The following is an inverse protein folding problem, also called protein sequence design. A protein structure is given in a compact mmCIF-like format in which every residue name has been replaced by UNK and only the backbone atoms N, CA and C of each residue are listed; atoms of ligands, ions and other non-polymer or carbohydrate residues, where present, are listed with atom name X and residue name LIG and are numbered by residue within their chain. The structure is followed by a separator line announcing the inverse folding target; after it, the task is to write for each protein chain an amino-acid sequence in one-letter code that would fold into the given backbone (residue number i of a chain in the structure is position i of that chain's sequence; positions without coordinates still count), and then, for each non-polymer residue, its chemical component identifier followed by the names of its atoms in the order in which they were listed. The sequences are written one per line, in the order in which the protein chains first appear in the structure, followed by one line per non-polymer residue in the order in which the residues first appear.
data_IF_039604150936
#
_entry.id   IF_039604150936
#
_cell.length_a   1.000
_cell.length_b   1.000
_cell.length_c   1.000
_cell.angle_alpha   90.00
_cell.angle_beta   90.00
_cell.angle_gamma   90.00
#
_symmetry.space_group_name_H-M   'P 1'
#
loop_
_entity.id
_entity.type
_entity.pdbx_description
1 polymer ?
#
# COMPACT_ATOMS: atom_id res chain seq x y z
N UNK A 1 -12.00 39.09 -25.22
CA UNK A 1 -10.54 38.73 -25.95
C UNK A 1 -9.28 38.49 -25.01
N UNK A 2 -9.56 39.08 -23.34
CA UNK A 2 -8.23 39.16 -23.23
C UNK A 2 -7.12 37.78 -21.82
N UNK A 3 -8.42 36.82 -21.24
CA UNK A 3 -8.12 35.89 -20.95
C UNK A 3 -7.56 34.69 -21.25
N UNK A 4 -7.75 34.68 -22.93
CA UNK A 4 -6.86 33.37 -23.25
C UNK A 4 -5.36 33.97 -23.84
N UNK A 5 -5.02 35.00 -23.86
CA UNK A 5 -3.45 35.48 -23.64
C UNK A 5 -2.64 35.84 -22.98
N UNK A 6 -3.13 36.51 -21.98
CA UNK A 6 -2.71 36.58 -20.81
C UNK A 6 -2.09 35.01 -20.12
N UNK A 7 -3.22 33.75 -20.39
CA UNK A 7 -2.64 32.17 -20.11
C UNK A 7 -1.80 31.67 -21.00
N UNK A 8 -1.39 31.89 -22.04
CA UNK A 8 -0.26 31.62 -23.26
C UNK A 8 0.97 32.76 -22.90
N UNK A 9 0.52 33.88 -22.07
CA UNK A 9 1.67 34.42 -21.77
C UNK A 9 2.92 33.98 -20.66
N UNK A 10 1.94 33.72 -19.51
CA UNK A 10 2.60 33.04 -18.35
C UNK A 10 3.18 31.69 -18.79
N UNK A 11 2.58 30.76 -19.83
CA UNK A 11 3.26 29.59 -19.63
C UNK A 11 4.33 29.26 -20.84
N UNK A 12 3.95 30.58 -21.87
CA UNK A 12 5.56 30.77 -22.63
C UNK A 12 6.77 31.23 -21.43
N UNK A 13 6.51 31.80 -20.55
CA UNK A 13 7.30 32.19 -19.19
C UNK A 13 8.03 31.20 -18.51
N UNK A 14 6.74 30.75 -17.93
CA UNK A 14 7.38 29.29 -17.40
C UNK A 14 8.25 28.13 -18.39
N UNK A 15 7.52 27.99 -19.66
CA UNK A 15 8.50 27.47 -20.50
C UNK A 15 9.84 27.73 -21.02
N UNK A 16 10.05 29.32 -20.77
CA UNK A 16 11.66 29.71 -21.11
C UNK A 16 12.27 29.62 -19.70
N UNK A 17 11.85 29.58 -18.63
CA UNK A 17 12.34 28.90 -17.19
C UNK A 17 12.78 28.03 -17.67
N UNK A 18 12.14 27.03 -17.95
CA UNK A 18 12.63 25.25 -18.03
C UNK A 18 13.56 24.70 -19.35
N UNK A 19 13.52 25.97 -20.21
CA UNK A 19 14.51 25.67 -21.09
C UNK A 19 13.80 24.41 -22.00
N UNK A 20 12.15 24.49 -21.66
CA UNK A 20 11.43 23.32 -22.39
C UNK A 20 11.16 24.04 -23.87
N UNK A 21 11.45 22.88 -24.88
CA UNK A 21 11.09 23.20 -26.20
C UNK A 21 8.99 23.19 -26.86
N UNK A 22 8.96 23.19 -27.51
CA UNK A 22 7.61 22.78 -28.34
C UNK A 22 7.06 21.69 -27.91
N UNK A 23 8.04 20.55 -28.51
CA UNK A 23 7.81 19.19 -28.38
C UNK A 23 7.99 18.09 -27.08
N UNK A 24 8.97 19.02 -26.20
CA UNK A 24 8.15 18.67 -24.74
C UNK A 24 7.02 18.84 -24.11
N UNK A 25 6.39 20.12 -24.41
CA UNK A 25 5.73 20.12 -23.65
C UNK A 25 4.31 19.72 -24.48
N UNK A 26 4.49 19.47 -26.04
CA UNK A 26 3.45 18.39 -26.51
C UNK A 26 4.04 16.64 -26.00
N UNK A 27 5.10 16.51 -26.01
CA UNK A 27 4.79 15.24 -25.56
C UNK A 27 4.36 15.10 -23.96
N UNK A 28 4.70 15.83 -23.06
CA UNK A 28 4.28 15.94 -21.53
C UNK A 28 3.09 15.92 -21.49
N UNK A 29 1.95 16.91 -22.18
CA UNK A 29 0.71 17.27 -22.49
C UNK A 29 -0.06 15.52 -22.75
N UNK A 30 0.52 15.14 -23.75
CA UNK A 30 0.05 13.86 -24.64
C UNK A 30 0.64 13.01 -23.65
N UNK A 31 1.80 12.69 -22.57
CA UNK A 31 1.72 11.25 -21.93
C UNK A 31 0.41 11.48 -20.14
N UNK A 32 0.43 13.11 -19.97
CA UNK A 32 -0.35 13.06 -18.50
C UNK A 32 -2.01 13.09 -19.13
N UNK A 33 -2.35 13.38 -20.14
CA UNK A 33 -3.80 13.28 -20.65
C UNK A 33 -4.18 11.93 -20.88
N UNK A 34 -2.64 11.04 -21.38
CA UNK A 34 -3.69 9.57 -21.11
C UNK A 34 -3.41 8.93 -20.49
N UNK A 35 -2.34 9.24 -19.17
CA UNK A 35 -2.56 8.79 -18.19
C UNK A 35 -3.75 8.78 -17.33
N UNK A 36 -4.14 10.16 -17.16
CA UNK A 36 -5.58 10.84 -16.58
C UNK A 36 -7.14 9.55 -17.44
N UNK A 37 -6.67 9.30 -18.80
CA UNK A 37 -7.76 9.12 -19.71
C UNK A 37 -7.77 7.48 -18.99
N UNK A 38 -6.49 7.08 -18.85
CA UNK A 38 -6.22 5.72 -18.39
C UNK A 38 -6.95 4.84 -16.94
N UNK A 39 -6.10 5.85 -16.04
CA UNK A 39 -7.20 6.05 -14.94
C UNK A 39 -8.48 6.21 -14.65
N UNK A 40 -9.35 6.64 -15.69
CA UNK A 40 -10.38 7.12 -15.40
C UNK A 40 -10.97 6.22 -16.16
N UNK A 41 -10.71 5.64 -17.43
CA UNK A 41 -11.59 4.50 -17.94
C UNK A 41 -11.78 3.14 -17.02
N UNK A 42 -10.10 2.73 -16.44
CA UNK A 42 -10.09 1.44 -15.51
C UNK A 42 -10.56 1.23 -14.46
N UNK A 43 -10.56 2.87 -13.67
CA UNK A 43 -11.56 3.28 -12.54
C UNK A 43 -13.14 2.91 -12.74
N UNK A 44 -13.52 3.48 -14.17
CA UNK A 44 -15.23 3.24 -14.24
C UNK A 44 -14.78 2.25 -14.16
N UNK A 45 -14.51 1.01 -14.55
CA UNK A 45 -14.75 -0.67 -15.20
C UNK A 45 -14.66 -1.33 -13.36
N UNK A 46 -13.32 -1.29 -12.55
CA UNK A 46 -13.24 -1.03 -11.81
C UNK A 46 -14.53 -1.29 -10.55
N UNK A 47 -14.99 0.19 -10.42
CA UNK A 47 -15.84 0.49 -9.78
C UNK A 47 -17.41 -0.15 -10.17
N UNK A 48 -17.86 -0.80 -11.75
CA UNK A 48 -19.09 -1.54 -11.93
C UNK A 48 -18.88 -2.78 -11.26
N UNK A 49 -17.50 -3.51 -11.58
CA UNK A 49 -17.05 -4.88 -11.05
C UNK A 49 -17.52 -4.99 -9.69
N UNK A 50 -16.57 -3.84 -8.82
CA UNK A 50 -16.73 -3.81 -7.43
C UNK A 50 -18.07 -3.71 -7.16
N UNK A 51 -19.05 -3.09 -7.70
CA UNK A 51 -20.66 -3.26 -7.10
C UNK A 51 -21.03 -4.41 -7.65
N UNK A 52 -21.16 -4.73 -9.06
CA UNK A 52 -21.51 -6.12 -9.00
C UNK A 52 -20.99 -7.49 -7.93
N UNK A 53 -19.62 -7.06 -7.27
CA UNK A 53 -19.27 -8.56 -6.50
C UNK A 53 -19.90 -7.84 -5.03
N UNK A 54 -20.36 -6.76 -4.43
CA UNK A 54 -20.57 -5.94 -3.65
C UNK A 54 -22.33 -5.61 -3.04
N UNK A 55 -22.69 -5.62 -4.12
CA UNK A 55 -24.62 -5.86 -4.39
C UNK A 55 -24.99 -6.24 -3.02
N UNK A 56 -24.93 -7.23 -3.00
CA UNK A 56 -26.04 -8.53 -2.10
C UNK A 56 -25.69 -7.43 -1.16
N UNK A 57 -24.21 -7.70 -0.49
CA UNK A 57 -23.50 -7.20 0.73
C UNK A 57 -24.69 -5.78 1.14
N UNK A 58 -24.44 -4.79 0.06
CA UNK A 58 -25.08 -3.59 0.07
C UNK A 58 -26.26 -3.71 1.02
N UNK A 59 -27.53 -4.58 0.01
CA UNK A 59 -28.66 -4.90 0.00
C UNK A 59 -28.59 -5.64 1.14
N UNK A 60 -28.15 -6.62 1.89
CA UNK A 60 -28.57 -7.70 2.97
C UNK A 60 -28.29 -6.78 4.00
N UNK A 61 -27.18 -5.41 3.99
CA UNK A 61 -26.74 -4.69 5.24
C UNK A 61 -27.95 -3.47 5.00
N UNK A 62 -28.68 -3.18 4.18
CA UNK A 62 -29.25 -2.14 4.19
C UNK A 62 -28.27 -0.42 4.28
N UNK A 63 -27.53 -0.94 3.47
CA UNK A 63 -26.43 0.51 3.26
C UNK A 63 -27.46 1.52 2.64
N UNK A 64 -27.13 2.78 2.85
CA UNK A 64 -28.02 3.87 2.53
C UNK A 64 -27.18 4.40 0.88
N UNK A 65 -27.75 4.64 -0.15
CA UNK A 65 -27.50 4.46 -1.41
C UNK A 65 -26.15 6.10 -1.08
N UNK A 66 -26.56 7.28 -0.22
CA UNK A 66 -25.93 8.41 0.06
C UNK A 66 -24.26 7.52 0.58
N UNK A 67 -24.25 7.11 1.36
CA UNK A 67 -23.40 6.48 2.33
C UNK A 67 -22.46 5.51 1.11
N UNK A 68 -23.06 4.55 0.56
CA UNK A 68 -22.32 3.85 -0.45
C UNK A 68 -21.32 4.98 -1.90
N UNK A 69 -22.12 5.69 -2.17
CA UNK A 69 -21.08 7.29 -3.11
C UNK A 69 -20.26 7.40 -2.34
N UNK A 70 -20.83 8.72 -1.50
CA UNK A 70 -19.65 9.44 -0.28
C UNK A 70 -18.75 8.56 0.18
N UNK A 71 -19.00 7.46 0.90
CA UNK A 71 -18.24 6.96 2.28
C UNK A 71 -17.72 5.81 1.79
N UNK A 72 -17.83 5.21 0.83
CA UNK A 72 -17.46 3.78 -0.03
C UNK A 72 -16.69 4.63 -1.49
N UNK A 73 -17.92 5.15 -2.33
CA UNK A 73 -16.78 5.11 -3.70
C UNK A 73 -16.19 5.98 -4.09
N UNK A 74 -16.42 7.12 -3.17
CA UNK A 74 -15.68 8.51 -3.45
C UNK A 74 -14.22 8.38 -2.49
N UNK A 75 -13.97 7.46 -1.74
CA UNK A 75 -13.04 7.17 -1.17
C UNK A 75 -12.34 6.09 -1.73
N UNK A 76 -12.68 4.87 -2.68
CA UNK A 76 -12.22 3.72 -3.53
C UNK A 76 -11.80 4.71 -4.40
N UNK A 77 -12.19 5.35 -4.88
CA UNK A 77 -11.60 5.98 -5.96
C UNK A 77 -10.08 6.58 -5.96
N UNK A 78 -9.46 7.19 -4.98
CA UNK A 78 -8.41 7.66 -4.90
C UNK A 78 -7.63 5.98 -4.28
N UNK A 79 -7.72 5.69 -3.28
CA UNK A 79 -7.10 4.35 -3.21
C UNK A 79 -6.54 3.77 -4.47
N UNK A 80 -7.65 3.16 -5.01
CA UNK A 80 -7.32 2.48 -6.23
C UNK A 80 -6.62 3.22 -7.69
N UNK A 81 -6.90 4.18 -7.51
CA UNK A 81 -5.97 5.30 -8.55
C UNK A 81 -4.68 4.93 -7.90
N UNK A 82 -4.19 5.11 -7.08
CA UNK A 82 -2.64 5.32 -6.26
C UNK A 82 -2.29 3.83 -6.42
N UNK A 83 -3.20 2.55 -6.00
CA UNK A 83 -2.19 1.67 -5.71
C UNK A 83 -2.08 0.88 -7.41
N UNK A 84 -2.68 1.16 -7.79
CA UNK A 84 -2.25 0.85 -9.76
C UNK A 84 -1.56 1.82 -10.35
N UNK A 85 -1.11 3.11 -10.22
CA UNK A 85 -0.80 3.67 -10.83
C UNK A 85 0.37 4.08 -11.28
N UNK A 86 1.05 3.04 -11.24
CA UNK A 86 2.26 2.72 -11.96
C UNK A 86 1.96 1.71 -13.43
N UNK A 87 0.74 0.76 -12.92
CA UNK A 87 0.09 0.20 -14.29
C UNK A 87 -0.34 1.21 -15.18
N UNK A 88 -0.65 2.20 -14.48
CA UNK A 88 -1.31 3.16 -15.79
C UNK A 88 -0.81 4.18 -16.10
N UNK A 89 0.66 4.65 -15.33
CA UNK A 89 1.97 5.21 -16.02
C UNK A 89 2.17 4.74 -17.18
N UNK A 90 2.75 3.42 -17.46
CA UNK A 90 3.44 1.84 -18.10
C UNK A 90 2.10 2.30 -19.20
N UNK A 91 1.12 1.71 -19.45
CA UNK A 91 0.43 1.63 -19.85
C UNK A 91 0.02 2.90 -20.73
N UNK A 92 -0.23 3.76 -20.02
CA UNK A 92 -0.17 5.56 -20.78
C UNK A 92 0.97 5.66 -21.92
N UNK A 93 2.33 5.43 -21.35
CA UNK A 93 3.16 5.39 -22.10
C UNK A 93 4.02 4.68 -23.37
N UNK A 94 3.64 3.75 -23.05
CA UNK A 94 3.26 2.49 -24.29
C UNK A 94 2.55 2.60 -25.47
N UNK A 95 1.38 3.03 -25.18
CA UNK A 95 0.09 3.33 -25.76
C UNK A 95 0.18 4.38 -26.23
N UNK A 96 0.85 5.90 -26.02
CA UNK A 96 1.28 7.08 -26.64
C UNK A 96 2.24 7.20 -27.83
N UNK A 97 3.25 6.45 -27.35
CA UNK A 97 4.56 6.18 -27.81
C UNK A 97 4.70 5.58 -28.82
N UNK A 98 3.57 4.15 -28.47
CA UNK A 98 3.56 3.61 -29.76
C UNK A 98 2.69 4.05 -31.10
N UNK A 99 1.94 4.92 -30.35
CA UNK A 99 1.15 5.85 -31.38
C UNK A 99 1.45 7.34 -31.83
N UNK A 100 2.70 7.84 -31.73
CA UNK A 100 3.97 8.29 -32.28
C UNK A 100 4.67 7.47 -33.14
N UNK A 101 5.41 7.01 -32.59
CA UNK A 101 6.14 5.66 -33.49
C UNK A 101 5.97 5.40 -34.68
N UNK A 102 4.19 4.73 -34.60
CA UNK A 102 3.74 3.87 -35.84
C UNK A 102 2.62 5.26 -36.91
N UNK A 103 2.66 6.37 -36.41
CA UNK A 103 2.94 7.96 -37.02
C UNK A 103 4.01 8.38 -37.34
N UNK A 104 5.03 7.38 -37.47
CA UNK A 104 6.36 8.33 -37.73
C UNK A 104 7.04 9.38 -36.96
N UNK A 105 6.26 9.89 -36.68
CA UNK A 105 6.51 10.94 -35.38
C UNK A 105 8.16 11.07 -34.71
N UNK A 106 8.27 10.22 -34.05
CA UNK A 106 10.06 9.52 -33.33
C UNK A 106 11.02 9.35 -34.39
N UNK A 107 10.50 8.89 -35.52
CA UNK A 107 11.71 8.88 -36.94
C UNK A 107 12.07 10.11 -36.92
N UNK A 108 10.83 11.08 -36.98
CA UNK A 108 10.76 12.51 -38.05
C UNK A 108 11.37 13.84 -36.35
N UNK A 109 11.25 13.38 -35.75
CA UNK A 109 12.24 13.92 -33.94
C UNK A 109 13.74 13.58 -33.96
N UNK A 110 13.96 12.29 -34.16
CA UNK A 110 15.56 11.90 -34.24
C UNK A 110 16.14 12.10 -35.90
N UNK A 111 15.36 12.36 -36.50
CA UNK A 111 15.78 12.99 -38.09
C UNK A 111 16.46 14.05 -38.37
N UNK A 112 15.73 14.95 -37.38
CA UNK A 112 16.26 16.26 -37.48
C UNK A 112 17.18 16.32 -35.88
N UNK A 113 18.07 16.06 -35.97
CA UNK A 113 19.29 15.62 -35.20
C UNK A 113 18.72 15.84 -33.45
N UNK A 114 17.45 15.45 -33.22
CA UNK A 114 17.55 15.21 -31.49
C UNK A 114 17.93 13.80 -31.33
N UNK A 115 18.85 14.14 -30.25
CA UNK A 115 19.34 12.37 -29.77
C UNK A 115 18.28 11.62 -28.66
N UNK A 116 18.54 10.59 -29.09
CA UNK A 116 17.37 9.40 -28.55
C UNK A 116 17.39 10.37 -26.74
N UNK A 117 18.29 10.01 -26.06
CA UNK A 117 18.43 11.11 -24.94
C UNK A 117 17.78 11.74 -24.14
N UNK A 118 17.81 13.09 -25.42
CA UNK A 118 16.82 14.15 -25.26
C UNK A 118 15.56 13.92 -25.71
N UNK A 119 15.16 13.14 -26.13
CA UNK A 119 13.81 12.50 -26.67
C UNK A 119 13.26 12.50 -25.28
N UNK A 120 13.57 11.47 -24.45
CA UNK A 120 13.80 11.00 -23.28
C UNK A 120 13.33 11.83 -22.08
N UNK A 121 13.65 13.45 -22.07
CA UNK A 121 13.50 14.50 -20.90
C UNK A 121 12.15 14.80 -20.93
N UNK A 122 11.35 15.01 -22.17
CA UNK A 122 9.85 15.26 -21.40
C UNK A 122 9.11 14.07 -20.81
N UNK A 123 9.53 12.53 -21.17
CA UNK A 123 9.06 11.57 -20.59
C UNK A 123 9.61 11.51 -18.87
N UNK A 124 10.39 11.81 -18.75
CA UNK A 124 11.00 12.00 -17.41
C UNK A 124 10.43 13.50 -16.77
N UNK A 125 10.53 14.15 -17.16
CA UNK A 125 9.45 15.21 -16.47
C UNK A 125 7.97 14.65 -16.24
N UNK A 126 7.04 14.37 -17.28
CA UNK A 126 5.77 13.68 -17.22
C UNK A 126 5.77 12.51 -15.99
N UNK A 127 6.96 11.80 -15.76
CA UNK A 127 7.16 11.32 -14.92
C UNK A 127 7.56 11.39 -13.80
N UNK A 128 7.94 12.82 -13.43
CA UNK A 128 8.10 13.48 -12.29
C UNK A 128 7.08 13.62 -11.50
N UNK A 129 5.94 14.43 -12.24
CA UNK A 129 4.94 15.15 -12.21
C UNK A 129 3.64 13.62 -11.63
N UNK A 130 3.91 12.55 -12.12
CA UNK A 130 3.05 11.36 -11.60
C UNK A 130 3.32 11.24 -10.57
N UNK A 131 4.84 10.99 -10.33
CA UNK A 131 5.90 10.69 -8.96
C UNK A 131 5.46 11.30 -8.02
N UNK A 132 5.66 12.80 -7.85
CA UNK A 132 5.51 13.53 -6.57
C UNK A 132 4.27 13.68 -6.83
N UNK A 133 3.13 13.52 -7.58
CA UNK A 133 1.81 13.32 -7.49
C UNK A 133 1.28 11.83 -6.43
N UNK A 134 1.55 11.33 -6.94
CA UNK A 134 1.30 9.80 -6.56
C UNK A 134 1.89 9.62 -5.23
N UNK A 135 2.92 10.59 -4.48
CA UNK A 135 3.44 10.21 -3.34
C UNK A 135 2.90 11.38 -2.56
N UNK A 136 2.34 12.23 -2.93
CA UNK A 136 1.60 13.18 -2.27
C UNK A 136 0.06 12.79 -1.90
N UNK A 137 -0.40 12.33 -2.90
CA UNK A 137 -1.56 11.33 -2.60
C UNK A 137 -1.34 9.91 -1.86
N UNK A 138 -0.43 9.24 -1.64
CA UNK A 138 -0.50 7.96 -0.79
C UNK A 138 -0.17 8.48 0.69
N UNK A 139 0.69 9.76 0.97
CA UNK A 139 1.17 9.88 2.03
C UNK A 139 -0.04 11.10 2.90
N UNK A 140 -1.20 11.74 2.05
CA UNK A 140 -1.83 12.56 2.94
C UNK A 140 -3.41 12.39 1.89
N UNK A 141 -3.71 12.10 1.35
CA UNK A 141 -4.78 11.69 0.32
C UNK A 141 -5.66 10.52 1.14
N UNK A 142 -4.57 9.33 0.44
CA UNK A 142 -5.21 7.85 0.62
C UNK A 142 -5.44 7.48 2.20
N UNK A 143 -4.43 7.73 3.29
CA UNK A 143 -4.88 7.33 4.33
C UNK A 143 -6.31 7.83 4.78
N UNK A 144 -6.68 9.13 4.79
CA UNK A 144 -8.39 9.70 5.33
C UNK A 144 -9.06 8.99 4.22
N UNK A 145 -9.18 8.66 2.78
CA UNK A 145 -9.88 8.25 2.20
C UNK A 145 -9.96 6.40 2.80
N UNK A 146 -9.33 6.07 3.11
CA UNK A 146 -8.99 4.48 3.15
C UNK A 146 -9.90 4.31 4.45
N UNK A 147 -9.62 5.49 5.91
CA UNK A 147 -10.34 5.60 6.74
C UNK A 147 -11.38 5.37 6.79
N UNK A 148 -12.49 6.08 5.95
CA UNK A 148 -13.25 6.21 5.86
C UNK A 148 -14.12 4.63 4.81
N UNK A 149 -13.36 4.89 3.90
CA UNK A 149 -13.75 3.29 3.46
C UNK A 149 -13.72 2.23 4.18
N UNK A 150 -12.59 2.32 5.04
CA UNK A 150 -13.08 0.60 6.05
C UNK A 150 -13.92 0.94 6.91
N UNK A 151 -14.21 2.01 7.32
CA UNK A 151 -15.23 1.92 8.48
C UNK A 151 -15.94 1.72 7.81
N UNK A 152 -16.84 2.01 6.37
CA UNK A 152 -18.05 1.41 6.04
C UNK A 152 -17.99 0.01 5.14
N UNK A 153 -16.67 -0.60 5.29
CA UNK A 153 -16.46 -1.60 4.78
C UNK A 153 -17.26 -2.50 6.18
N UNK A 154 -16.84 -2.12 7.36
CA UNK A 154 -16.94 -2.53 8.45
C UNK A 154 -17.70 -2.79 9.19
N UNK A 155 -18.70 -1.96 8.81
CA UNK A 155 -20.55 -1.24 8.86
C UNK A 155 -21.30 -2.12 8.00
N UNK A 156 -20.82 -2.14 6.87
CA UNK A 156 -22.13 -2.70 5.88
C UNK A 156 -21.33 -4.02 5.18
N UNK A 157 -20.48 -3.95 5.27
CA UNK A 157 -20.18 -4.77 4.25
C UNK A 157 -19.63 -6.15 5.20
N UNK A 158 -18.91 -5.67 6.16
CA UNK A 158 -18.34 -7.29 6.82
C UNK A 158 -19.55 -6.84 8.39
N UNK A 159 -20.56 -7.07 8.64
CA UNK A 159 -21.98 -6.97 9.24
C UNK A 159 -21.92 -8.35 9.94
N UNK A 160 -21.26 -9.86 9.38
CA UNK A 160 -21.47 -10.65 9.59
C UNK A 160 -19.84 -10.58 10.92
N UNK A 161 -20.08 -10.19 12.13
CA UNK A 161 -19.09 -10.32 12.87
C UNK A 161 -17.75 -11.56 12.41
N UNK A 162 -16.77 -11.37 11.42
CA UNK A 162 -15.86 -11.94 10.81
C UNK A 162 -15.19 -12.78 12.35
N UNK A 163 -15.01 -13.84 12.69
CA UNK A 163 -14.39 -14.55 13.78
C UNK A 163 -13.25 -14.68 13.67
N UNK A 164 -12.14 -13.63 13.75
CA UNK A 164 -10.66 -13.66 13.57
C UNK A 164 -10.94 -14.25 14.85
N UNK A 165 -10.20 -15.89 14.73
CA UNK A 165 -9.29 -16.68 15.51
C UNK A 165 -7.73 -16.59 15.47
N UNK A 166 -7.32 -15.35 16.00
CA UNK A 166 -5.73 -15.00 16.26
C UNK A 166 -5.45 -16.01 16.98
N UNK A 167 -4.41 -16.84 16.51
CA UNK A 167 -3.69 -18.27 17.45
C UNK A 167 -2.07 -17.94 17.57
N UNK A 168 -1.71 -17.97 19.08
CA UNK A 168 -0.17 -17.64 19.31
C UNK A 168 -0.34 -16.57 19.55
N UNK A 169 -1.08 -15.41 20.02
CA UNK A 169 -0.48 -14.32 20.51
C UNK A 169 0.24 -14.10 21.48
N UNK A 170 1.24 -13.89 21.42
CA UNK A 170 2.52 -12.97 22.37
C UNK A 170 2.29 -11.30 22.05
N UNK A 171 2.59 -10.71 23.07
CA UNK A 171 2.62 -9.66 23.41
C UNK A 171 3.38 -8.80 24.43
N UNK A 172 4.02 -7.87 24.54
CA UNK A 172 4.24 -7.18 25.41
C UNK A 172 3.60 -6.13 26.07
N UNK A 173 3.16 -6.00 27.25
CA UNK A 173 2.19 -4.95 27.73
C UNK A 173 2.77 -4.06 28.47
N UNK A 174 3.61 -4.33 29.12
CA UNK A 174 4.67 -3.25 30.31
C UNK A 174 6.29 -4.23 30.00
N UNK A 175 7.28 -3.11 29.99
CA UNK A 175 8.31 -3.77 29.76
C UNK A 175 8.98 -4.88 31.03
N UNK A 176 9.17 -6.00 30.56
CA UNK A 176 9.46 -6.95 31.01
C UNK A 176 7.91 -7.85 31.74
N UNK A 177 7.18 -7.36 31.29
CA UNK A 177 5.36 -7.99 31.33
C UNK A 177 4.95 -8.40 30.04
N UNK A 178 5.14 -10.09 29.49
CA UNK A 178 4.46 -10.51 28.09
C UNK A 178 3.18 -11.19 28.67
N UNK A 179 1.97 -11.13 27.54
CA UNK A 179 0.89 -11.85 27.77
C UNK A 179 1.05 -13.03 26.47
N UNK A 180 0.44 -14.05 26.57
CA UNK A 180 0.04 -14.88 25.66
C UNK A 180 -1.24 -15.84 25.44
N UNK A 181 -1.95 -15.85 24.64
CA UNK A 181 -2.61 -16.10 24.69
C UNK A 181 -2.86 -17.40 23.14
N UNK A 182 -3.24 -18.49 23.26
CA UNK A 182 -3.34 -19.58 22.19
C UNK A 182 -4.04 -19.30 21.43
N UNK A 183 -5.37 -18.47 21.77
CA UNK A 183 -6.57 -17.98 20.83
C UNK A 183 -7.30 -16.51 21.30
N UNK A 184 -7.93 -16.00 20.09
CA UNK A 184 -8.45 -14.91 20.92
C UNK A 184 -9.41 -14.87 19.70
N UNK A 185 -10.91 -14.37 20.57
CA UNK A 185 -12.10 -14.55 19.54
C UNK A 185 -12.52 -13.50 19.97
N UNK A 186 -12.84 -12.45 19.12
CA UNK A 186 -13.05 -10.97 18.57
C UNK A 186 -15.03 -10.92 18.85
N UNK A 187 -15.44 -11.75 18.95
CA UNK A 187 -17.47 -12.31 18.96
C UNK A 187 -17.36 -12.13 20.71
N UNK A 188 -16.75 -13.02 21.64
CA UNK A 188 -16.84 -12.75 22.41
C UNK A 188 -16.06 -11.54 23.53
N UNK A 189 -15.04 -11.35 22.73
CA UNK A 189 -13.95 -10.57 23.24
C UNK A 189 -13.23 -11.54 24.44
N UNK A 190 -12.71 -12.93 24.08
CA UNK A 190 -12.33 -13.66 24.61
C UNK A 190 -10.83 -14.34 24.18
N UNK A 191 -10.14 -14.28 25.17
CA UNK A 191 -8.76 -15.01 25.08
C UNK A 191 -8.31 -16.26 25.71
N UNK A 192 -8.56 -17.58 25.05
CA UNK A 192 -8.38 -18.86 25.87
C UNK A 192 -7.17 -19.18 25.96
N UNK A 193 -6.87 -20.30 26.93
CA UNK A 193 -5.34 -19.99 27.64
C UNK A 193 -4.92 -19.25 27.41
N UNK A 194 -4.96 -18.47 28.10
CA UNK A 194 -4.41 -17.27 28.39
C UNK A 194 -2.86 -17.14 29.72
N UNK A 195 -1.89 -16.49 29.85
CA UNK A 195 -1.49 -16.34 30.55
C UNK A 195 -0.46 -14.72 30.39
N UNK A 196 0.26 -14.52 31.43
CA UNK A 196 1.05 -13.08 31.88
C UNK A 196 2.07 -13.89 32.19
N UNK A 197 3.36 -13.03 31.65
CA UNK A 197 4.75 -13.76 32.69
C UNK A 197 5.55 -12.19 32.81
N UNK A 198 5.96 -12.26 34.14
CA UNK A 198 6.85 -11.29 34.93
C UNK A 198 8.40 -11.89 34.41
N UNK A 199 8.84 -10.52 33.59
CA UNK A 199 10.61 -11.12 33.88
C UNK A 199 11.17 -9.92 34.42
N UNK A 200 11.90 -9.99 35.73
CA UNK A 200 12.80 -9.22 36.09
C UNK A 200 14.05 -9.37 35.87
N UNK A 201 15.14 -8.43 35.25
CA UNK A 201 16.53 -8.60 34.80
C UNK A 201 16.37 -10.44 34.34
N UNK A 202 15.48 -10.28 32.78
CA UNK A 202 15.52 -11.89 32.50
C UNK A 202 15.45 -12.98 33.00
N UNK A 203 14.29 -13.02 34.40
CA UNK A 203 14.33 -14.67 35.28
C UNK A 203 12.96 -14.20 35.41
N UNK A 204 12.31 -15.16 34.92
CA UNK A 204 10.71 -15.05 35.44
C UNK A 204 10.30 -15.47 36.98
N UNK A 205 9.88 -14.03 37.48
CA UNK A 205 9.46 -14.02 38.62
C UNK A 205 8.00 -14.41 39.04
N UNK A 206 7.30 -14.27 38.02
CA UNK A 206 5.86 -14.65 38.22
C UNK A 206 4.97 -15.06 37.24
N UNK A 207 4.03 -16.27 36.87
CA UNK A 207 3.89 -16.75 35.76
C UNK A 207 1.69 -16.93 36.72
N UNK A 208 0.95 -15.87 36.14
CA UNK A 208 -0.32 -16.08 36.40
C UNK A 208 -1.06 -17.12 34.37
N UNK A 209 -1.32 -18.01 34.24
CA UNK A 209 -2.34 -19.16 33.77
C UNK A 209 -3.61 -19.03 34.17
N UNK A 210 -4.55 -18.86 32.75
CA UNK A 210 -6.10 -19.21 32.88
C UNK A 210 -6.68 -19.43 32.26
N UNK A 211 -7.91 -20.51 32.04
CA UNK A 211 -8.27 -21.31 30.96
C UNK A 211 -8.94 -20.75 29.45
N UNK A 212 -9.02 -19.03 30.45
CA UNK A 212 -9.56 -17.93 29.41
C UNK A 212 -9.55 -16.14 30.24
N UNK A 213 -9.60 -15.73 29.40
CA UNK A 213 -9.69 -13.96 29.81
C UNK A 213 -10.64 -13.78 29.21
N UNK A 214 -11.81 -12.94 29.20
CA UNK A 214 -13.00 -11.97 28.71
C UNK A 214 -12.87 -10.39 29.27
N UNK A 215 -12.96 -9.48 28.30
CA UNK A 215 -13.29 -7.92 28.83
C UNK A 215 -14.27 -8.03 29.20
N UNK A 216 -14.14 -7.45 30.50
CA UNK A 216 -15.72 -6.87 31.07
C UNK A 216 -15.77 -5.00 30.43
N UNK A 217 -16.79 -4.94 29.58
CA UNK A 217 -17.05 -3.77 29.08
C UNK A 217 -17.69 -2.82 30.49
N UNK A 218 -18.47 -3.07 31.07
CA UNK A 218 -18.75 -2.37 32.72
C UNK A 218 -17.47 -1.69 32.94
N UNK A 219 -16.88 -2.62 33.57
CA UNK A 219 -15.41 -2.46 34.11
C UNK A 219 -14.38 -1.91 33.29
N UNK A 220 -14.24 -1.66 32.17
CA UNK A 220 -13.20 -1.63 31.35
C UNK A 220 -12.04 -2.88 31.67
N UNK A 221 -11.89 -3.97 31.97
CA UNK A 221 -10.80 -4.67 32.54
C UNK A 221 -11.15 -5.66 31.55
N UNK A 222 -9.81 -6.56 32.11
CA UNK A 222 -9.82 -7.81 31.03
C UNK A 222 -10.30 -8.62 32.82
N UNK A 223 -10.98 -9.95 32.94
CA UNK A 223 -11.20 -10.71 34.07
C UNK A 223 -10.40 -12.50 33.18
N UNK A 224 -9.77 -12.62 34.32
CA UNK A 224 -9.36 -14.07 34.21
C UNK A 224 -9.65 -15.42 34.47
N UNK A 225 -10.13 -16.29 34.24
CA UNK A 225 -10.96 -17.43 35.25
C UNK A 225 -10.66 -18.83 35.15
N UNK A 226 -10.59 -19.31 36.28
CA UNK A 226 -9.91 -20.83 36.56
C UNK A 226 -8.40 -20.36 36.36
N UNK A 227 -7.84 -19.44 37.68
CA UNK A 227 -6.31 -18.81 37.47
C UNK A 227 -5.30 -19.53 38.21
N UNK A 228 -4.38 -19.98 37.86
CA UNK A 228 -3.33 -19.98 38.94
C UNK A 228 -2.53 -19.27 38.88
N UNK A 229 -1.69 -18.33 40.02
CA UNK A 229 -0.60 -17.76 39.79
C UNK A 229 0.35 -18.46 40.26
N UNK A 230 2.08 -18.63 39.87
CA UNK A 230 2.99 -19.06 40.20
C UNK A 230 4.31 -17.94 40.31
N UNK A 231 4.44 -18.39 41.62
CA UNK A 231 5.61 -17.03 41.93
C UNK A 231 6.74 -17.70 42.36
N UNK A 232 8.10 -17.15 41.85
CA UNK A 232 9.29 -17.45 42.09
C UNK A 232 10.02 -17.06 43.08
N UNK A 233 10.63 -16.92 43.34
CA UNK A 233 11.45 -16.22 44.76
C UNK A 233 12.87 -17.38 44.66
N UNK A 234 13.60 -17.55 43.91
CA UNK A 234 14.87 -18.34 43.74
C UNK A 234 14.79 -19.74 43.34
N UNK A 235 14.60 -20.72 44.81
CA UNK A 235 13.93 -22.23 44.31
C UNK A 235 13.21 -22.43 45.15
N UNK A 236 12.25 -21.61 45.59
CA UNK A 236 10.93 -21.41 46.28
C UNK A 236 10.04 -20.93 45.23
N UNK A 237 8.76 -22.00 45.01
CA UNK A 237 7.46 -21.61 44.43
C UNK A 237 6.41 -21.57 45.20
N UNK A 238 5.56 -20.81 45.04
CA UNK A 238 4.64 -20.83 45.94
C UNK A 238 2.84 -20.36 44.30
N UNK A 239 2.44 -21.42 44.84
CA UNK A 239 1.15 -21.29 43.62
C UNK A 239 0.03 -20.91 44.04
N UNK A 240 -0.79 -19.58 44.16
CA UNK A 240 -2.30 -19.03 44.54
C UNK A 240 -3.05 -19.47 43.12
N UNK A 241 -4.34 -20.46 43.63
CA UNK A 241 -5.58 -20.72 42.63
C UNK A 241 -6.93 -20.10 42.88
N UNK A 242 -7.94 -19.80 42.12
CA UNK A 242 -8.73 -19.13 42.12
C UNK A 242 -9.43 -19.28 40.93
N UNK A 243 -10.84 -18.60 41.26
CA UNK A 243 -12.13 -19.03 40.42
C UNK A 243 -11.80 -17.74 39.33
N UNK A 244 -11.65 -16.64 39.75
CA UNK A 244 -11.82 -14.94 38.85
C UNK A 244 -10.99 -14.15 39.09
N UNK A 245 -10.22 -13.28 38.51
CA UNK A 245 -9.16 -12.41 38.98
C UNK A 245 -9.34 -11.17 38.05
N UNK A 246 -9.37 -9.97 38.21
CA UNK A 246 -9.77 -8.93 37.62
C UNK A 246 -7.84 -8.17 37.39
N UNK A 247 -7.02 -8.01 35.82
CA UNK A 247 -5.90 -8.16 35.21
C UNK A 247 -6.23 -6.62 35.15
N UNK A 248 -5.09 -5.55 35.60
CA UNK A 248 -5.21 -4.02 34.64
C UNK A 248 -4.12 -4.52 33.92
N UNK A 249 -4.55 -5.05 32.47
CA UNK A 249 -3.83 -4.55 31.50
C UNK A 249 -3.87 -3.45 30.37
N UNK A 250 -2.69 -2.75 29.82
CA UNK A 250 -2.69 -1.57 28.81
C UNK A 250 -2.69 -2.32 27.76
N UNK A 251 -4.10 -2.96 27.19
CA UNK A 251 -4.97 -3.55 26.33
C UNK A 251 -6.25 -3.82 25.79
N UNK A 252 -6.81 -3.47 25.04
CA UNK A 252 -7.70 -3.54 24.60
C UNK A 252 -8.75 -4.24 23.54
N UNK A 253 -9.61 -4.42 23.40
CA UNK A 253 -10.11 -5.73 22.45
C UNK A 253 -10.28 -4.92 21.11
N UNK A 254 -9.98 -3.78 21.07
CA UNK A 254 -9.64 -2.93 19.53
C UNK A 254 -8.56 -3.44 19.13
N UNK A 255 -7.33 -3.70 20.34
CA UNK A 255 -5.84 -4.01 19.73
C UNK A 255 -5.85 -5.12 19.00
N UNK A 256 -7.02 -6.05 19.10
CA UNK A 256 -7.01 -7.39 18.91
C UNK A 256 -8.21 -7.52 17.66
N UNK A 257 -8.72 -6.50 17.31
CA UNK A 257 -9.31 -6.18 16.23
C UNK A 257 -9.14 -5.60 14.60
N UNK A 258 -7.43 -4.27 15.20
CA UNK A 258 -6.78 -4.46 13.65
C UNK A 258 -6.06 -5.49 13.13
N UNK A 259 -6.94 -5.02 11.52
CA UNK A 259 -6.33 -5.76 10.91
C UNK A 259 -5.22 -4.90 9.98
N UNK A 260 -4.40 -6.38 9.44
CA UNK A 260 -3.09 -6.01 8.86
C UNK A 260 -3.02 -4.62 7.75
N UNK A 261 -4.53 -4.75 6.99
CA UNK A 261 -4.47 -3.38 6.23
C UNK A 261 -4.84 -1.87 6.93
N UNK A 262 -5.17 -1.96 8.08
CA UNK A 262 -4.91 -0.55 8.95
C UNK A 262 -4.03 0.19 8.50
N UNK A 263 -2.89 -0.24 8.41
CA UNK A 263 -1.71 0.65 8.42
C UNK A 263 -1.90 1.64 6.69
N UNK A 264 -2.79 0.90 5.98
CA UNK A 264 -3.06 1.79 4.74
C UNK A 264 -3.47 2.97 4.90
N UNK A 265 -4.61 3.00 5.96
CA UNK A 265 -5.11 3.92 6.46
C UNK A 265 -4.45 5.07 7.37
N UNK A 266 -3.18 4.85 7.97
CA UNK A 266 -2.30 5.99 8.43
C UNK A 266 -1.38 6.61 7.27
N UNK A 267 -1.33 7.73 8.09
CA UNK A 267 -0.24 8.85 7.33
C UNK A 267 0.90 8.67 7.78
N UNK A 268 1.94 9.10 7.00
CA UNK A 268 3.28 8.80 7.31
C UNK A 268 3.91 8.47 9.04
N UNK A 269 3.44 9.63 9.35
CA UNK A 269 3.68 9.76 11.09
C UNK A 269 3.02 8.87 11.92
N UNK A 270 1.55 8.66 12.17
CA UNK A 270 1.16 7.57 12.05
C UNK A 270 1.46 6.56 12.04
N UNK A 271 2.02 6.16 10.77
CA UNK A 271 2.50 4.53 10.57
C UNK A 271 3.92 4.48 11.43
N UNK A 272 4.56 5.21 11.06
CA UNK A 272 6.37 5.81 11.92
C UNK A 272 5.59 5.26 13.23
N UNK A 273 5.20 6.14 13.97
CA UNK A 273 4.73 6.19 15.88
C UNK A 273 4.19 4.85 15.65
N UNK A 274 3.23 3.92 15.07
CA UNK A 274 2.93 2.73 15.10
C UNK A 274 3.63 1.74 14.83
N UNK A 275 4.66 1.67 13.86
CA UNK A 275 5.48 0.79 13.66
C UNK A 275 6.61 0.85 15.12
N UNK A 276 7.20 1.70 15.72
CA UNK A 276 7.67 1.86 17.15
C UNK A 276 7.37 1.54 17.97
N UNK A 277 5.84 1.72 18.53
CA UNK A 277 4.86 1.03 19.43
C UNK A 277 4.79 -0.51 19.22
N UNK A 278 4.53 -0.98 17.66
CA UNK A 278 4.56 -2.69 17.38
C UNK A 278 5.97 -3.43 17.96
N UNK A 279 6.95 -2.41 17.44
CA UNK A 279 8.59 -2.90 17.78
C UNK A 279 8.82 -3.36 18.88
N UNK A 280 8.70 -2.52 20.00
CA UNK A 280 8.35 -2.12 21.74
C UNK A 280 7.75 -3.24 22.22
N UNK A 281 6.19 -4.33 21.59
CA UNK A 281 5.74 -4.54 21.81
C UNK A 281 5.86 -6.21 21.37
N UNK A 282 6.90 -6.26 20.47
CA UNK A 282 6.79 -7.82 19.70
C UNK A 282 6.08 -8.29 18.71
N UNK A 283 5.20 -7.02 17.96
CA UNK A 283 4.26 -7.50 17.12
C UNK A 283 4.56 -8.64 15.89
N UNK A 284 3.64 -9.55 16.00
CA UNK A 284 3.94 -10.49 14.95
C UNK A 284 4.32 -10.27 13.07
N UNK A 285 3.46 -8.75 13.25
CA UNK A 285 3.60 -8.34 11.70
C UNK A 285 4.03 -7.18 11.41
N UNK A 286 5.23 -6.95 12.04
CA UNK A 286 6.32 -5.73 11.99
C UNK A 286 6.67 -5.66 10.47
N UNK A 287 6.95 -6.95 9.61
CA UNK A 287 7.66 -6.72 8.82
C UNK A 287 6.80 -6.43 7.45
N UNK A 288 5.36 -6.70 7.93
CA UNK A 288 4.46 -6.34 6.41
C UNK A 288 4.01 -5.07 6.86
N UNK A 289 3.59 -4.14 8.24
CA UNK A 289 4.42 -2.64 8.38
C UNK A 289 6.04 -2.34 7.84
N UNK A 290 6.41 -2.62 7.90
CA UNK A 290 7.36 -2.10 7.45
C UNK A 290 8.02 -1.95 5.85
N UNK A 291 7.63 -3.30 5.09
CA UNK A 291 6.99 -3.29 3.46
C UNK A 291 6.05 -2.16 3.31
N UNK A 292 4.98 -1.67 3.70
CA UNK A 292 4.13 -0.46 3.55
C UNK A 292 4.77 0.39 3.80
N UNK A 293 5.65 0.81 4.95
CA UNK A 293 6.71 2.24 4.83
C UNK A 293 7.22 2.38 3.88
N UNK A 294 8.35 0.87 3.31
CA UNK A 294 9.14 1.65 2.62
C UNK A 294 8.49 1.00 0.80
N UNK A 295 7.35 0.72 0.79
CA UNK A 295 6.79 0.58 -0.74
C UNK A 295 6.56 2.17 -0.74
N UNK A 296 6.14 2.93 0.12
CA UNK A 296 5.45 4.43 -0.15
C UNK A 296 6.68 5.43 -0.60
N UNK A 297 7.74 5.35 -0.41
CA UNK A 297 8.54 5.41 -1.05
C UNK A 297 9.29 4.96 -2.15
N UNK A 298 9.50 3.47 -2.45
CA UNK A 298 10.23 3.16 -3.42
C UNK A 298 8.87 2.63 -4.78
N UNK A 299 7.36 3.10 -4.47
CA UNK A 299 6.72 3.01 -5.24
C UNK A 299 6.80 4.66 -6.43
N UNK A 300 7.62 5.77 -5.98
CA UNK A 300 7.60 6.83 -7.18
C UNK A 300 8.87 6.16 -7.85
N UNK A 301 9.77 5.61 -7.74
CA UNK A 301 10.41 4.98 -8.41
C UNK A 301 10.59 4.45 -9.65
N UNK A 302 9.94 3.46 -9.50
CA UNK A 302 9.54 2.22 -10.30
C UNK A 302 8.49 3.26 -11.38
N UNK A 303 7.85 4.69 -11.44
CA UNK A 303 7.16 5.22 -12.13
C UNK A 303 8.24 5.76 -13.24
N UNK A 304 9.39 6.16 -12.59
CA UNK A 304 10.67 5.98 -13.88
C UNK A 304 11.36 4.90 -14.11
N UNK A 305 11.31 4.15 -13.71
CA UNK A 305 12.11 2.83 -14.38
C UNK A 305 10.91 2.12 -15.76
N UNK A 306 9.45 2.17 -15.14
CA UNK A 306 8.49 1.62 -16.18
C UNK A 306 8.54 2.32 -17.30
N UNK A 307 8.63 3.88 -17.26
CA UNK A 307 8.29 4.92 -18.08
C UNK A 307 9.88 4.66 -18.62
N UNK A 308 10.79 4.55 -18.59
CA UNK A 308 11.97 4.07 -19.40
C UNK A 308 11.87 3.06 -20.79
N UNK A 309 11.27 1.82 -19.29
CA UNK A 309 11.30 0.62 -20.28
C UNK A 309 9.89 0.86 -21.35
N UNK A 310 9.36 1.18 -20.95
CA UNK A 310 7.78 1.75 -21.95
C UNK A 310 8.31 2.47 -23.22
N UNK A 311 9.12 3.64 -22.96
CA UNK A 311 9.74 4.73 -24.04
C UNK A 311 10.38 3.68 -24.92
N UNK A 312 11.44 2.83 -24.22
CA UNK A 312 12.35 2.04 -24.97
C UNK A 312 11.44 0.76 -26.24
N UNK A 313 10.66 -0.12 -25.34
CA UNK A 313 9.85 -0.95 -26.17
C UNK A 313 8.97 -0.27 -27.21
N UNK A 314 8.62 1.06 -27.08
CA UNK A 314 7.33 1.11 -27.70
C UNK A 314 7.86 2.85 -28.83
N UNK A 315 9.22 2.90 -28.58
CA UNK A 315 10.05 4.02 -29.68
C UNK A 315 9.99 3.34 -31.33
N UNK A 316 10.20 2.04 -31.58
CA UNK A 316 10.58 1.37 -32.34
C UNK A 316 9.10 1.74 -33.35
N UNK A 317 8.97 1.64 -35.30
CA UNK A 317 8.21 0.94 -35.88
C UNK A 317 8.21 -0.25 -36.11
N UNK A 318 7.44 -0.96 -35.21
CA UNK A 318 7.32 -2.50 -35.72
C UNK A 318 6.18 -3.09 -36.47
N UNK A 319 6.56 -4.20 -37.37
CA UNK A 319 5.39 -4.60 -38.58
C UNK A 319 4.37 -5.35 -37.47
N UNK A 320 4.06 -5.28 -36.40
CA UNK A 320 3.17 -6.24 -35.72
C UNK A 320 2.29 -5.03 -35.12
N UNK A 321 2.67 -3.78 -35.42
CA UNK A 321 1.58 -2.32 -35.00
C UNK A 321 1.59 -2.55 -33.95
N UNK A 322 0.94 -1.77 -33.39
CA UNK A 322 0.99 -0.70 -31.64
C UNK A 322 0.49 -2.08 -30.21
N UNK A 323 -0.55 -3.17 -30.89
CA UNK A 323 -1.00 -4.27 -30.53
C UNK A 323 0.12 -4.73 -29.67
N UNK A 324 1.52 -4.84 -30.57
CA UNK A 324 2.63 -6.25 -29.86
C UNK A 324 3.59 -4.95 -29.24
N UNK A 325 3.64 -3.79 -29.21
CA UNK A 325 3.83 -3.06 -28.32
C UNK A 325 3.19 -2.94 -27.09
N UNK A 326 2.03 -2.99 -27.30
CA UNK A 326 0.89 -3.53 -26.14
C UNK A 326 1.05 -4.30 -24.76
N UNK A 327 1.29 -5.53 -26.14
CA UNK A 327 1.20 -6.79 -25.22
C UNK A 327 2.83 -7.41 -24.20
N UNK A 328 4.09 -6.85 -25.24
CA UNK A 328 5.17 -6.89 -24.67
C UNK A 328 5.19 -5.96 -23.65
N UNK A 329 4.65 -4.66 -23.84
CA UNK A 329 4.65 -3.93 -22.35
C UNK A 329 4.19 -4.49 -21.03
N UNK A 330 2.59 -5.11 -21.69
CA UNK A 330 1.73 -5.63 -20.58
C UNK A 330 2.68 -6.49 -19.52
N UNK A 331 3.27 -7.33 -20.59
CA UNK A 331 3.76 -8.38 -19.93
C UNK A 331 5.46 -8.16 -18.57
N UNK A 332 5.74 -7.02 -19.18
CA UNK A 332 7.46 -6.17 -18.21
C UNK A 332 6.13 -5.65 -17.24
N UNK A 333 5.27 -5.10 -17.29
CA UNK A 333 4.78 -4.67 -16.21
C UNK A 333 4.04 -5.71 -14.91
N UNK A 334 2.83 -6.21 -15.47
CA UNK A 334 2.78 -7.94 -14.97
C UNK A 334 4.31 -8.16 -14.07
N UNK A 335 4.84 -8.61 -14.66
CA UNK A 335 5.88 -9.39 -14.50
C UNK A 335 6.68 -8.41 -13.31
N UNK A 336 6.81 -7.24 -13.61
CA UNK A 336 7.03 -6.23 -12.45
C UNK A 336 6.42 -6.34 -11.07
N UNK A 337 4.87 -5.89 -11.12
CA UNK A 337 4.09 -6.30 -10.25
C UNK A 337 4.03 -8.01 -9.19
N UNK A 338 4.19 -9.15 -9.97
CA UNK A 338 4.40 -10.29 -9.64
C UNK A 338 5.54 -10.17 -8.98
N UNK A 339 6.66 -9.69 -9.59
CA UNK A 339 7.60 -9.80 -8.58
C UNK A 339 7.98 -9.11 -7.74
N UNK A 340 7.21 -7.73 -7.13
CA UNK A 340 7.08 -7.03 -6.08
C UNK A 340 6.53 -7.71 -5.35
N UNK A 341 5.16 -8.73 -5.39
CA UNK A 341 4.55 -9.43 -4.70
C UNK A 341 5.22 -10.64 -3.94
N UNK A 342 5.94 -11.43 -5.06
CA UNK A 342 7.00 -12.21 -4.30
C UNK A 342 7.49 -11.96 -3.83
N UNK A 343 8.25 -10.68 -3.35
CA UNK A 343 9.48 -10.05 -2.75
C UNK A 343 8.74 -9.77 -1.49
N UNK A 344 7.91 -8.71 -1.53
CA UNK A 344 7.25 -8.84 -0.31
C UNK A 344 6.81 -10.08 0.61
N UNK A 345 6.83 -10.85 -0.15
CA UNK A 345 6.10 -12.32 0.94
C UNK A 345 7.37 -12.79 1.23
N UNK A 346 7.87 -12.99 0.60
CA UNK A 346 9.74 -13.53 1.44
C UNK A 346 10.24 -12.25 2.80
N UNK A 347 9.99 -11.07 2.87
CA UNK A 347 10.12 -10.57 3.49
C UNK A 347 9.17 -10.57 4.93
N UNK A 348 7.58 -10.91 4.73
CA UNK A 348 6.31 -11.28 5.83
C UNK A 348 6.87 -12.66 6.18
N UNK A 349 7.12 -13.66 5.56
CA UNK A 349 7.69 -14.40 6.06
C UNK A 349 9.06 -14.58 6.88
N UNK A 350 9.79 -13.42 7.29
CA UNK A 350 11.01 -13.47 7.74
C UNK A 350 12.17 -13.79 6.93
N UNK A 351 12.26 -14.31 5.92
CA UNK A 351 13.19 -14.74 5.19
C UNK A 351 14.12 -13.82 4.34
N UNK A 352 13.41 -12.09 4.43
CA UNK A 352 14.30 -10.93 3.67
C UNK A 352 13.75 -9.83 4.42
N UNK A 353 15.36 -9.22 4.62
CA UNK A 353 14.64 -7.88 5.38
C UNK A 353 13.92 -6.67 4.29
N UNK A 354 12.77 -6.12 4.84
CA UNK A 354 11.50 -5.14 4.39
C UNK A 354 12.31 -4.42 2.86
N UNK A 355 13.04 -3.63 3.91
CA UNK A 355 13.69 -2.54 2.98
C UNK A 355 14.36 -3.34 1.78
N UNK A 356 15.06 -4.14 1.68
CA UNK A 356 15.67 -5.02 0.72
C UNK A 356 14.34 -5.77 -0.46
N UNK A 357 13.63 -6.35 0.23
CA UNK A 357 12.80 -6.96 -0.33
C UNK A 357 11.94 -5.59 -1.46
N UNK A 358 11.60 -5.01 -0.73
CA UNK A 358 11.17 -3.75 -1.72
C UNK A 358 11.55 -3.02 -2.66
N UNK A 359 12.84 -2.70 -2.70
CA UNK A 359 13.84 -2.33 -3.72
C UNK A 359 14.67 -3.23 -4.32
N UNK A 360 15.11 -4.46 -4.46
CA UNK A 360 15.39 -5.71 -5.23
C UNK A 360 14.74 -5.31 -6.70
N UNK A 361 12.91 -5.62 -6.43
CA UNK A 361 12.45 -5.85 -8.20
C UNK A 361 12.64 -4.30 -8.51
N UNK A 362 12.69 -2.79 -7.83
CA UNK A 362 13.12 -1.47 -8.74
C UNK A 362 14.89 -1.82 -9.45
N UNK A 363 15.65 -2.31 -8.55
CA UNK A 363 17.09 -2.73 -8.58
C UNK A 363 16.99 -3.53 -10.56
N UNK A 364 16.46 -4.28 -9.94
CA UNK A 364 16.29 -5.60 -11.43
C UNK A 364 15.62 -4.80 -12.65
N UNK A 365 15.04 -4.27 -12.33
CA UNK A 365 13.62 -3.61 -13.58
C UNK A 365 14.95 -2.05 -13.91
N UNK A 366 15.39 -1.30 -12.98
CA UNK A 366 16.23 -0.67 -13.79
C UNK A 366 17.43 -0.69 -14.07
N UNK A 367 17.98 -2.35 -14.16
CA UNK A 367 19.12 -2.72 -14.93
C UNK A 367 18.58 -3.11 -16.01
N UNK A 368 17.10 -3.65 -16.48
CA UNK A 368 16.93 -3.95 -17.36
C UNK A 368 15.77 -2.74 -18.27
N UNK A 369 15.99 -1.85 -18.08
CA UNK A 369 15.42 -0.51 -18.13
C UNK A 369 16.74 0.15 -19.01
N UNK A 370 17.86 -0.32 -18.19
CA UNK A 370 19.37 0.50 -18.76
C UNK A 370 19.65 -0.30 -20.10
N UNK A 371 19.66 -1.51 -19.84
CA UNK A 371 19.71 -2.57 -21.03
C UNK A 371 18.82 -1.82 -22.22
N UNK A 372 17.38 -2.54 -22.24
CA UNK A 372 17.13 -1.24 -23.19
C UNK A 372 17.09 -0.23 -23.47
N UNK A 373 17.63 0.91 -23.01
CA UNK A 373 17.99 2.20 -23.62
C UNK A 373 19.41 1.87 -24.13
N UNK A 374 20.17 1.27 -23.80
CA UNK A 374 21.54 0.85 -24.15
C UNK A 374 21.11 0.08 -26.39
N UNK A 375 20.35 -0.17 -26.13
CA UNK A 375 19.44 -1.08 -27.23
C UNK A 375 19.12 -0.13 -28.61
N UNK A 376 18.03 0.81 -27.60
CA UNK A 376 17.14 1.75 -28.49
C UNK A 376 17.91 2.59 -30.08
N UNK A 377 17.46 2.97 -30.58
CA UNK A 377 17.93 3.51 -31.80
C UNK A 377 18.60 5.25 -31.21
N UNK A 378 20.10 5.20 -31.78
CA UNK A 378 20.53 6.43 -31.21
C UNK A 378 20.24 7.38 -32.21
#
# INVERSE_FOLDING_TARGET
MSKSRVHKDILHLWLKKLHLRIIDWYIIRKFIGTFIYSILLIIAIAVVLDVAEKIDDFVESQAPLRAIIFDYYLNFIPYFAILYSNLFTFIAVVFFTSKLAYRTEIIAILSSGISYRRMLWPYIIGATLIALFSYAFLNYVVPNANKVRLDFEEHYVHNKPVSYNYRNIHKQVYPGVVIYMETYSNLSNTGYKFSIEKFVDNKLVSKLMADYMMWDSVKNKWTAYNYYIRNIDGLKETIIKGTSIDTNLNITPADFRRRVNVVESMNKRELDEFIHEQELQGGENLEAYLIEKYKRVAQPFSTYILTIIGVCVSSRKSRGGTGLHIGIGMAFCFSYIVFMQFSSQFAISGSLNPLIAVWIPNILYAGIAYYLYRLAPK
#
